data_IF_201059589321
#
_entry.id   IF_201059589321
#
_cell.length_a   1.000
_cell.length_b   1.000
_cell.length_c   1.000
_cell.angle_alpha   90.00
_cell.angle_beta   90.00
_cell.angle_gamma   90.00
#
_symmetry.space_group_name_H-M   'P 1'
#
loop_
_entity.id
_entity.type
_entity.pdbx_description
1 polymer ?
#
# COMPACT_ATOMS: atom_id res chain seq x y z
N UNK A 1 -21.97 20.82 19.93
CA UNK A 1 -21.89 20.57 18.48
C UNK A 1 -22.70 20.31 17.67
N UNK A 2 -23.48 19.99 16.71
CA UNK A 2 -24.12 18.90 15.54
C UNK A 2 -23.23 18.07 15.62
N UNK A 3 -23.71 16.24 15.63
CA UNK A 3 -23.08 15.17 15.63
C UNK A 3 -23.46 15.10 14.44
N UNK A 4 -22.76 15.59 13.44
CA UNK A 4 -22.84 15.83 11.86
C UNK A 4 -22.28 13.89 11.40
N UNK A 5 -22.41 13.42 10.99
CA UNK A 5 -21.61 11.95 9.98
C UNK A 5 -20.96 12.23 8.60
N UNK A 6 -19.29 12.11 8.79
CA UNK A 6 -18.63 12.23 7.65
C UNK A 6 -19.08 11.12 6.61
N UNK A 7 -18.94 11.50 5.79
CA UNK A 7 -19.22 10.51 4.42
C UNK A 7 -17.47 10.58 3.89
N UNK A 8 -17.11 9.31 4.22
CA UNK A 8 -15.44 8.94 4.26
C UNK A 8 -15.78 7.65 3.10
N UNK A 9 -14.57 8.09 2.15
CA UNK A 9 -14.06 6.91 1.33
C UNK A 9 -13.11 6.32 1.38
N UNK A 10 -12.75 5.15 1.10
CA UNK A 10 -12.06 4.05 1.75
C UNK A 10 -11.67 3.36 0.13
N UNK A 11 -10.50 3.32 0.21
CA UNK A 11 -9.37 2.42 -0.73
C UNK A 11 -8.54 1.67 0.10
N UNK A 12 -9.11 -0.14 -0.69
CA UNK A 12 -8.25 -0.84 0.21
C UNK A 12 -8.45 -2.11 -0.70
N UNK A 13 -7.37 -2.76 -0.73
CA UNK A 13 -7.32 -3.91 -2.18
C UNK A 13 -6.73 -5.07 -1.06
N UNK A 14 -6.82 -5.60 -0.34
CA UNK A 14 -6.42 -6.32 0.87
C UNK A 14 -7.78 -6.80 1.53
N UNK A 15 -7.80 -8.22 1.59
CA UNK A 15 -8.71 -9.14 2.45
C UNK A 15 -8.67 -8.80 3.92
N UNK A 16 -7.89 -8.58 4.25
CA UNK A 16 -7.36 -8.19 5.86
C UNK A 16 -8.04 -7.02 6.39
N UNK A 17 -7.60 -6.17 5.72
CA UNK A 17 -7.98 -4.61 5.63
C UNK A 17 -9.71 -4.91 5.44
N UNK A 18 -10.02 -5.28 4.30
CA UNK A 18 -11.59 -5.35 4.22
C UNK A 18 -12.47 -5.77 5.62
N UNK A 19 -12.11 -6.74 5.61
CA UNK A 19 -12.98 -7.15 7.13
C UNK A 19 -12.50 -6.26 8.55
N UNK A 20 -11.61 -5.32 8.54
CA UNK A 20 -11.59 -4.81 9.52
C UNK A 20 -11.90 -3.65 9.38
N UNK A 21 -12.41 -3.08 8.19
CA UNK A 21 -12.78 -1.53 7.69
C UNK A 21 -14.87 -2.14 8.18
N UNK A 22 -14.73 -3.43 7.61
CA UNK A 22 -16.02 -3.73 7.85
C UNK A 22 -16.45 -4.14 9.03
N UNK A 23 -15.94 -4.09 10.22
CA UNK A 23 -16.07 -4.15 11.52
C UNK A 23 -16.26 -2.79 11.58
N UNK A 24 -15.61 -1.85 11.11
CA UNK A 24 -15.49 -0.35 11.59
C UNK A 24 -16.37 0.30 11.65
N UNK A 25 -16.87 -0.12 10.38
CA UNK A 25 -18.09 0.61 9.72
C UNK A 25 -19.85 -0.02 10.89
N UNK A 26 -19.61 -1.08 11.01
CA UNK A 26 -20.42 -1.20 12.11
C UNK A 26 -20.60 -0.77 13.51
N UNK A 27 -19.39 -0.20 14.04
CA UNK A 27 -19.39 0.17 15.44
C UNK A 27 -19.49 1.95 15.08
N UNK A 28 -19.02 2.08 14.23
CA UNK A 28 -19.00 3.79 13.81
C UNK A 28 -20.39 4.40 13.27
N UNK A 29 -21.01 5.44 13.27
CA UNK A 29 -22.02 6.11 12.62
C UNK A 29 -22.17 6.80 11.57
N UNK A 30 -21.04 6.88 10.98
CA UNK A 30 -20.32 7.73 9.62
C UNK A 30 -20.70 7.28 8.86
N UNK A 31 -20.93 7.76 7.16
CA UNK A 31 -21.05 6.58 6.22
C UNK A 31 -19.50 6.29 5.37
N UNK A 32 -19.25 5.47 4.75
CA UNK A 32 -18.62 4.51 4.45
C UNK A 32 -18.82 4.24 3.24
N UNK A 33 -18.05 4.62 1.72
CA UNK A 33 -18.17 4.22 0.67
C UNK A 33 -16.73 3.82 0.30
N UNK A 34 -16.58 2.26 0.12
CA UNK A 34 -15.88 1.42 -0.04
C UNK A 34 -15.29 0.92 -1.22
N UNK A 35 -13.96 1.30 -1.88
CA UNK A 35 -13.66 0.63 -3.63
C UNK A 35 -12.32 -0.38 -3.05
N UNK A 36 -11.91 -0.94 -4.25
CA UNK A 36 -11.06 -1.90 -3.77
C UNK A 36 -10.05 -1.92 -5.33
N UNK A 37 -10.18 -0.17 -6.09
CA UNK A 37 -9.61 0.08 -7.08
C UNK A 37 -8.39 0.18 -6.11
N UNK A 38 -7.10 0.62 -6.57
CA UNK A 38 -5.73 0.91 -6.71
C UNK A 38 -4.99 1.97 -7.89
N UNK A 39 -3.83 2.41 -7.36
CA UNK A 39 -2.89 3.51 -8.37
C UNK A 39 -3.85 4.11 -9.48
N UNK A 40 -3.55 4.05 -10.61
CA UNK A 40 -4.25 5.08 -11.39
C UNK A 40 -5.76 4.80 -11.58
N UNK A 41 -6.08 3.24 -11.77
CA UNK A 41 -7.68 2.64 -11.48
C UNK A 41 -8.71 3.31 -10.27
N UNK A 42 -7.88 4.29 -9.12
CA UNK A 42 -8.69 4.57 -7.89
C UNK A 42 -9.23 6.06 -8.37
N UNK A 43 -8.17 6.57 -9.14
CA UNK A 43 -8.68 8.14 -9.39
C UNK A 43 -9.90 8.57 -10.30
N UNK A 44 -10.51 7.91 -11.13
CA UNK A 44 -11.81 8.13 -11.55
C UNK A 44 -12.54 7.72 -10.42
N UNK A 45 -12.46 6.59 -9.81
CA UNK A 45 -13.68 6.24 -8.16
C UNK A 45 -13.59 7.19 -7.50
N UNK A 46 -12.24 8.31 -7.29
CA UNK A 46 -12.12 8.83 -6.29
C UNK A 46 -12.59 10.24 -6.59
N UNK A 47 -12.78 10.62 -7.94
CA UNK A 47 -13.02 12.10 -8.43
C UNK A 47 -14.81 11.59 -8.01
N UNK A 48 -15.61 10.67 -8.76
CA UNK A 48 -16.82 10.41 -8.21
C UNK A 48 -17.16 10.17 -7.01
N UNK A 49 -16.45 9.78 -5.78
CA UNK A 49 -16.54 9.87 -4.71
C UNK A 49 -16.99 11.19 -4.05
N UNK A 50 -15.67 11.95 -4.74
CA UNK A 50 -15.66 13.99 -4.52
C UNK A 50 -17.03 14.27 -4.87
N UNK A 51 -17.18 14.08 -5.94
CA UNK A 51 -18.86 14.71 -6.81
C UNK A 51 -19.81 13.93 -5.55
N UNK A 52 -19.80 12.99 -5.36
CA UNK A 52 -21.27 12.81 -4.51
C UNK A 52 -21.15 12.93 -3.02
N UNK A 53 -20.22 14.05 -2.93
CA UNK A 53 -19.97 14.25 -1.20
C UNK A 53 -19.20 13.55 -0.16
N UNK A 54 -18.32 12.91 -0.90
CA UNK A 54 -17.59 12.34 0.42
C UNK A 54 -16.44 13.32 0.49
N UNK A 55 -16.34 13.58 2.25
CA UNK A 55 -15.84 14.37 2.58
C UNK A 55 -14.07 14.23 2.60
N UNK A 56 -13.48 13.10 2.80
CA UNK A 56 -12.62 12.65 2.88
C UNK A 56 -12.38 11.02 2.33
N UNK A 57 -10.82 11.26 1.82
CA UNK A 57 -10.37 9.47 1.58
C UNK A 57 -9.68 8.70 2.37
N UNK A 58 -9.31 7.86 2.74
CA UNK A 58 -8.55 7.00 3.32
C UNK A 58 -8.19 5.55 2.16
N UNK A 59 -6.80 5.70 2.51
CA UNK A 59 -6.26 4.72 1.73
C UNK A 59 -4.73 4.24 2.11
N UNK A 60 -3.78 4.12 1.34
CA UNK A 60 -2.20 3.46 1.70
C UNK A 60 -1.52 4.00 0.43
N UNK A 61 -0.12 4.44 1.16
CA UNK A 61 0.72 4.49 0.12
C UNK A 61 0.56 5.10 -1.21
N UNK A 62 1.07 4.31 -2.62
CA UNK A 62 0.80 4.30 -3.91
C UNK A 62 -0.40 5.37 -4.24
N UNK A 63 -1.63 4.92 -3.71
CA UNK A 63 -2.77 4.99 -3.97
C UNK A 63 -3.19 6.23 -3.60
N UNK A 64 -2.73 6.60 -2.19
CA UNK A 64 -3.24 7.75 -1.27
C UNK A 64 -2.36 8.68 -1.71
N UNK A 65 -1.00 8.50 -2.64
CA UNK A 65 0.08 9.60 -3.15
C UNK A 65 -0.95 10.15 -4.68
N UNK A 66 -0.83 8.91 -5.07
CA UNK A 66 -2.00 9.47 -6.68
C UNK A 66 -3.29 10.00 -6.29
N UNK A 67 -4.23 9.46 -5.44
CA UNK A 67 -5.34 10.33 -5.24
C UNK A 67 -5.21 11.62 -4.45
N UNK A 68 -4.19 12.17 -3.74
CA UNK A 68 -4.15 13.25 -3.17
C UNK A 68 -3.62 14.55 -4.58
N UNK A 69 -2.54 13.88 -5.17
CA UNK A 69 -2.42 14.94 -6.17
C UNK A 69 -3.45 15.17 -7.31
N UNK A 70 -4.82 14.08 -7.43
CA UNK A 70 -5.84 14.61 -8.17
C UNK A 70 -7.24 14.91 -7.53
N UNK A 71 -7.15 15.11 -6.36
CA UNK A 71 -8.52 15.42 -5.83
C UNK A 71 -8.32 16.66 -4.69
N UNK A 72 -9.58 17.24 -4.59
CA UNK A 72 -9.85 18.74 -3.83
C UNK A 72 -9.96 18.54 -2.33
N UNK A 73 -10.29 16.90 -2.08
CA UNK A 73 -10.79 16.79 -0.54
C UNK A 73 -9.46 15.97 0.42
N UNK A 74 -9.99 15.73 1.59
CA UNK A 74 -8.20 15.22 2.14
C UNK A 74 -8.14 13.60 1.91
N UNK A 75 -6.80 13.48 1.47
CA UNK A 75 -6.64 12.29 1.57
C UNK A 75 -5.83 11.94 2.45
N UNK A 76 -5.88 11.05 3.38
CA UNK A 76 -5.25 9.97 4.43
C UNK A 76 -4.68 8.77 4.08
N UNK A 77 -3.37 8.74 4.56
CA UNK A 77 -2.68 7.27 4.11
C UNK A 77 -2.84 7.00 5.53
N UNK A 78 -3.27 5.49 5.65
CA UNK A 78 -2.75 4.47 6.84
C UNK A 78 -1.90 4.03 6.85
N UNK A 79 -1.60 4.29 8.07
CA UNK A 79 -0.10 4.25 8.93
C UNK A 79 0.50 3.26 8.62
N UNK A 80 1.86 2.90 8.57
CA UNK A 80 2.81 1.75 8.26
C UNK A 80 3.89 1.65 9.28
N UNK A 81 3.82 0.99 9.64
CA UNK A 81 4.88 0.91 10.71
C UNK A 81 5.98 0.09 10.07
N UNK A 82 7.21 0.54 10.15
CA UNK A 82 8.65 0.48 10.05
C UNK A 82 8.29 -1.26 10.56
N UNK A 83 8.45 -1.60 11.50
CA UNK A 83 8.50 -2.74 12.53
C UNK A 83 7.99 -3.75 11.54
N UNK A 84 6.33 -3.38 11.60
CA UNK A 84 5.57 -4.18 10.34
C UNK A 84 6.28 -5.02 8.80
N UNK A 85 7.19 -3.52 8.86
CA UNK A 85 7.96 -4.09 7.10
C UNK A 85 8.98 -5.25 7.54
N UNK A 86 9.91 -4.88 8.57
CA UNK A 86 10.86 -5.58 9.05
C UNK A 86 10.61 -7.19 9.25
N UNK A 87 9.29 -7.34 9.94
CA UNK A 87 8.87 -8.35 10.15
C UNK A 87 8.13 -9.43 9.56
N UNK A 88 7.56 -8.77 8.27
CA UNK A 88 7.30 -9.40 7.00
C UNK A 88 8.67 -9.59 6.15
N UNK A 89 9.73 -8.55 6.50
CA UNK A 89 11.05 -8.79 5.68
C UNK A 89 11.40 -10.25 6.41
N UNK A 90 11.93 -10.56 7.46
CA UNK A 90 11.87 -11.61 8.47
C UNK A 90 11.48 -12.77 8.37
N UNK A 91 10.42 -12.27 8.18
CA UNK A 91 9.31 -14.08 7.75
C UNK A 91 9.60 -14.42 6.41
N UNK A 92 9.92 -13.82 5.28
CA UNK A 92 10.15 -13.54 3.98
C UNK A 92 11.33 -14.21 3.96
N UNK A 93 12.27 -13.93 4.98
CA UNK A 93 14.07 -14.74 4.67
C UNK A 93 14.10 -15.89 5.42
N UNK A 94 13.27 -16.39 6.44
CA UNK A 94 13.47 -17.13 7.15
C UNK A 94 12.08 -18.76 6.48
N UNK A 95 11.49 -18.03 5.43
CA UNK A 95 10.89 -18.93 4.34
C UNK A 95 12.12 -19.43 3.48
N UNK A 96 13.14 -18.77 3.28
CA UNK A 96 14.56 -18.87 2.08
C UNK A 96 15.79 -19.84 2.97
N UNK A 97 15.48 -20.21 4.05
CA UNK A 97 16.53 -20.19 4.85
C UNK A 97 17.52 -21.80 4.38
N UNK A 98 16.34 -22.64 4.00
CA UNK A 98 16.68 -23.89 3.61
C UNK A 98 17.53 -23.77 1.94
N UNK A 99 17.21 -22.95 1.32
CA UNK A 99 18.10 -22.36 -0.21
C UNK A 99 19.69 -22.09 0.17
N UNK A 100 20.56 -22.30 -0.44
CA UNK A 100 21.48 -21.83 -0.77
C UNK A 100 21.57 -20.36 -0.92
N UNK A 101 22.58 -19.92 -0.20
CA UNK A 101 22.86 -18.31 0.23
C UNK A 101 22.54 -17.44 -1.12
N UNK A 102 23.10 -17.93 -2.47
CA UNK A 102 23.20 -17.62 -3.55
C UNK A 102 21.30 -17.41 -4.02
N UNK A 103 20.85 -18.16 -3.83
CA UNK A 103 19.23 -18.14 -4.12
C UNK A 103 18.15 -17.64 -3.12
N UNK A 104 19.23 -16.82 -2.04
CA UNK A 104 18.00 -16.14 -1.32
C UNK A 104 18.06 -14.95 -1.22
N UNK A 105 16.98 -14.67 -2.13
CA UNK A 105 17.01 -12.90 -2.88
C UNK A 105 15.21 -12.52 -2.11
N UNK A 106 15.14 -11.63 -2.35
CA UNK A 106 13.61 -10.98 -2.33
C UNK A 106 13.39 -9.67 -2.80
N UNK A 107 12.77 -9.79 -3.88
CA UNK A 107 12.37 -8.33 -4.19
C UNK A 107 11.13 -7.71 -3.86
N UNK A 108 11.59 -6.01 -3.50
CA UNK A 108 10.98 -5.43 -2.60
C UNK A 108 10.84 -4.22 -3.74
N UNK A 109 9.70 -4.16 -4.47
CA UNK A 109 9.21 -3.29 -5.32
C UNK A 109 8.62 -1.59 -4.31
N UNK A 110 9.33 -0.82 -4.70
CA UNK A 110 8.66 0.76 -3.83
C UNK A 110 7.85 1.44 -4.38
N UNK A 111 7.23 2.11 -4.23
CA UNK A 111 6.43 3.20 -4.42
C UNK A 111 7.26 4.50 -4.66
N UNK A 112 7.52 5.56 -5.82
CA UNK A 112 8.35 6.36 -5.65
C UNK A 112 9.83 6.95 -5.83
N UNK A 113 10.21 6.06 -4.51
CA UNK A 113 11.68 6.03 -4.52
C UNK A 113 12.27 4.37 -3.70
N UNK A 114 13.40 4.37 -3.75
CA UNK A 114 14.18 2.93 -3.06
C UNK A 114 14.63 3.67 -1.79
N UNK A 115 14.50 2.28 -1.06
CA UNK A 115 14.22 2.51 0.59
C UNK A 115 16.27 2.47 0.72
N UNK A 116 16.53 4.04 1.11
CA UNK A 116 18.07 3.84 1.83
C UNK A 116 18.29 2.95 2.76
N UNK A 117 19.42 2.19 2.99
CA UNK A 117 19.65 1.22 4.02
C UNK A 117 19.48 0.02 3.75
N UNK A 118 18.83 -0.48 2.72
CA UNK A 118 18.60 -1.84 2.50
C UNK A 118 19.26 -2.83 2.69
N UNK A 119 20.27 -2.50 2.28
CA UNK A 119 21.62 -2.98 2.42
C UNK A 119 21.97 -3.93 3.71
N UNK A 120 21.88 -2.63 4.90
CA UNK A 120 22.11 -3.16 6.18
C UNK A 120 21.02 -4.50 6.49
N UNK A 121 19.82 -4.59 5.75
CA UNK A 121 18.57 -5.02 6.71
C UNK A 121 19.14 -6.57 6.10
N UNK A 122 19.52 -6.23 4.30
CA UNK A 122 20.02 -7.86 3.68
C UNK A 122 21.21 -8.10 4.81
N UNK A 123 22.35 -7.87 5.42
CA UNK A 123 23.11 -8.14 5.75
C UNK A 123 22.99 -8.67 7.07
N UNK A 124 22.22 -8.00 7.65
CA UNK A 124 21.64 -8.88 9.24
C UNK A 124 20.82 -10.04 8.61
N UNK A 125 20.07 -10.10 8.03
CA UNK A 125 18.84 -11.33 7.11
C UNK A 125 19.70 -12.20 6.75
N UNK A 126 20.84 -12.31 5.96
CA UNK A 126 21.66 -12.99 4.98
C UNK A 126 21.16 -13.13 3.69
N UNK A 127 20.00 -12.24 3.15
CA UNK A 127 19.28 -12.16 1.82
C UNK A 127 19.98 -11.16 1.21
N UNK A 128 19.81 -11.40 -0.44
CA UNK A 128 20.01 -10.37 -1.37
C UNK A 128 19.01 -9.75 -1.49
N UNK A 129 18.62 -8.44 -0.68
CA UNK A 129 17.47 -7.47 -1.52
C UNK A 129 17.84 -6.93 -3.00
N UNK A 130 16.51 -7.26 -3.55
CA UNK A 130 16.43 -6.55 -5.24
C UNK A 130 15.56 -5.54 -5.08
N UNK A 131 15.54 -4.02 -5.45
CA UNK A 131 14.54 -3.22 -5.16
C UNK A 131 14.46 -2.19 -6.43
N UNK A 132 13.32 -1.86 -6.92
CA UNK A 132 12.76 -0.90 -7.80
C UNK A 132 11.55 -0.01 -7.36
N UNK A 133 12.11 1.51 -7.76
CA UNK A 133 11.06 2.02 -7.58
C UNK A 133 9.79 2.37 -9.17
N UNK A 134 8.74 2.20 -8.66
CA UNK A 134 7.67 2.60 -9.47
C UNK A 134 6.83 3.77 -9.28
N UNK A 135 5.85 4.20 -9.96
CA UNK A 135 4.98 5.35 -9.88
C UNK A 135 3.98 4.96 -10.73
N UNK A 136 3.09 3.88 -11.09
CA UNK A 136 2.27 3.63 -11.86
C UNK A 136 2.24 1.97 -12.06
N UNK A 137 0.68 1.34 -12.67
CA UNK A 137 1.00 -0.14 -12.44
C UNK A 137 2.02 -0.65 -13.59
N UNK A 138 2.05 0.32 -14.81
CA UNK A 138 2.91 -0.35 -15.96
C UNK A 138 4.41 -0.69 -15.39
N UNK A 139 4.99 0.87 -14.86
CA UNK A 139 6.16 0.72 -14.19
C UNK A 139 6.74 -0.12 -13.28
N UNK A 140 5.67 -0.78 -12.13
CA UNK A 140 5.07 -1.78 -11.49
C UNK A 140 5.15 -3.03 -11.86
N UNK A 141 4.44 -3.71 -13.34
CA UNK A 141 4.79 -4.53 -13.79
C UNK A 141 6.03 -4.58 -14.81
N UNK A 142 7.08 -3.76 -15.17
CA UNK A 142 7.92 -4.09 -15.38
C UNK A 142 9.30 -4.31 -14.89
N UNK A 143 9.02 -3.70 -13.87
CA UNK A 143 10.40 -3.74 -12.34
C UNK A 143 10.10 -5.47 -11.83
N UNK A 144 8.22 -5.88 -11.95
CA UNK A 144 8.27 -7.54 -11.52
C UNK A 144 8.93 -8.69 -12.68
N UNK A 145 8.92 -7.43 -14.11
CA UNK A 145 8.97 -8.71 -15.14
C UNK A 145 10.65 -9.03 -15.04
N UNK A 146 11.33 -7.77 -15.01
CA UNK A 146 13.03 -7.65 -14.36
C UNK A 146 13.22 -8.65 -13.79
N UNK A 147 12.73 -8.21 -12.42
CA UNK A 147 13.11 -8.88 -10.87
C UNK A 147 12.89 -10.84 -11.88
N UNK A 148 12.27 -11.26 -12.11
CA UNK A 148 11.96 -12.38 -12.49
C UNK A 148 12.73 -13.30 -13.59
N UNK A 149 13.62 -12.54 -13.70
CA UNK A 149 14.36 -12.87 -15.10
C UNK A 149 15.82 -12.91 -14.36
N UNK A 150 16.32 -13.01 -12.90
CA UNK A 150 17.10 -12.74 -12.26
C UNK A 150 17.47 -13.41 -11.23
#
# INVERSE_FOLDING_TARGET
MKNSLFNIGVFISSVSLGNEIARITKEQQDNFTISHKSMEDAIPVGKEMERTGVEVIVSRRGTANLLRENLQIPVFSLPQSSLSVMTSAKLAADGLMLLPRKKRKIFLPNFGAEVPGLEIVGELLDIDFKQGAYYDSASLEQIIYNAAQE
#
